data_IF_157511784756
#
_entry.id   IF_157511784756
#
_cell.length_a   1.000
_cell.length_b   1.000
_cell.length_c   1.000
_cell.angle_alpha   90.00
_cell.angle_beta   90.00
_cell.angle_gamma   90.00
#
_symmetry.space_group_name_H-M   'P 1'
#
loop_
_entity.id
_entity.type
_entity.pdbx_description
1 polymer ?
#
# COMPACT_ATOMS: atom_id res chain seq x y z
N UNK A 1 16.50 -14.20 -18.50
CA UNK A 1 15.87 -13.92 -16.74
C UNK A 1 15.33 -12.32 -17.18
N UNK A 2 14.51 -12.06 -16.27
CA UNK A 2 14.08 -10.41 -16.32
C UNK A 2 15.12 -9.85 -14.76
N UNK A 3 15.47 -8.62 -15.50
CA UNK A 3 16.34 -7.74 -13.70
C UNK A 3 15.05 -6.84 -13.26
N UNK A 4 14.89 -6.80 -12.20
CA UNK A 4 14.28 -5.41 -11.79
C UNK A 4 15.32 -5.48 -10.74
N UNK A 5 15.15 -3.82 -10.31
CA UNK A 5 16.10 -3.38 -8.69
C UNK A 5 15.47 -3.78 -7.66
N UNK A 6 13.78 -3.73 -7.69
CA UNK A 6 13.05 -4.72 -6.75
C UNK A 6 12.13 -5.54 -6.71
N UNK A 7 12.01 -6.47 -6.01
CA UNK A 7 10.85 -7.25 -5.83
C UNK A 7 9.91 -7.29 -4.48
N UNK A 8 8.58 -6.90 -4.78
CA UNK A 8 7.70 -6.28 -3.26
C UNK A 8 6.65 -7.53 -3.47
N UNK A 9 6.46 -8.44 -2.67
CA UNK A 9 5.80 -9.15 -2.48
C UNK A 9 4.13 -8.77 -1.63
N UNK A 10 3.36 -8.77 -2.12
CA UNK A 10 1.89 -8.43 -1.91
C UNK A 10 1.13 -7.14 -2.13
N UNK A 11 0.27 -6.62 -2.52
CA UNK A 11 -0.15 -5.33 -3.41
C UNK A 11 -1.30 -4.85 -2.11
N UNK A 12 -1.10 -4.72 -1.10
CA UNK A 12 -1.68 -4.63 -0.16
C UNK A 12 -1.33 -2.63 0.44
N UNK A 13 -2.01 -1.95 1.53
CA UNK A 13 -1.86 -0.59 1.57
C UNK A 13 -0.32 -0.26 1.48
N UNK A 14 0.57 -1.23 2.53
CA UNK A 14 2.03 -1.25 2.70
C UNK A 14 3.12 -1.32 1.48
N UNK A 15 2.62 -2.42 0.37
CA UNK A 15 3.34 -2.43 -0.57
C UNK A 15 3.16 -2.17 -1.46
N UNK A 16 1.64 -1.33 -1.75
CA UNK A 16 1.59 -0.49 -2.63
C UNK A 16 2.14 0.85 -2.24
N UNK A 17 2.15 1.49 -1.67
CA UNK A 17 2.54 2.92 -0.67
C UNK A 17 4.27 2.53 -0.89
N UNK A 18 4.51 1.73 -0.39
CA UNK A 18 6.31 1.86 -1.17
C UNK A 18 6.54 1.56 -2.76
N UNK A 19 5.77 0.65 -3.48
CA UNK A 19 5.92 0.73 -5.01
C UNK A 19 5.63 2.25 -5.35
N UNK A 20 5.03 2.52 -4.93
CA UNK A 20 4.89 4.56 -5.46
C UNK A 20 5.70 5.02 -5.23
N UNK A 21 6.32 5.30 -3.38
CA UNK A 21 7.83 5.94 -3.34
C UNK A 21 8.91 5.63 -3.98
N UNK A 22 9.16 4.31 -4.29
CA UNK A 22 10.28 3.93 -5.17
C UNK A 22 10.26 4.21 -6.70
N UNK A 23 8.53 3.99 -7.14
CA UNK A 23 8.49 4.31 -8.88
C UNK A 23 9.09 5.81 -8.52
N UNK A 24 8.54 6.52 -8.52
CA UNK A 24 9.11 8.23 -8.35
C UNK A 24 10.47 8.19 -8.12
N UNK A 25 11.12 7.45 -7.55
CA UNK A 25 12.91 7.53 -7.53
C UNK A 25 13.33 7.03 -9.27
N UNK A 26 12.54 5.85 -9.70
CA UNK A 26 12.52 5.93 -11.18
C UNK A 26 12.93 4.36 -11.25
N UNK A 27 13.01 3.81 -10.00
CA UNK A 27 13.43 2.12 -9.98
C UNK A 27 12.56 1.27 -10.92
N UNK A 28 12.79 0.03 -11.35
CA UNK A 28 12.21 -0.85 -11.74
C UNK A 28 11.76 -1.66 -10.99
N UNK A 29 10.36 -1.97 -11.08
CA UNK A 29 10.12 -2.84 -9.71
C UNK A 29 9.11 -3.82 -9.79
N UNK A 30 9.11 -4.90 -9.73
CA UNK A 30 8.22 -5.90 -10.15
C UNK A 30 7.16 -6.27 -8.57
N UNK A 31 6.14 -6.37 -8.47
CA UNK A 31 5.32 -6.31 -7.55
C UNK A 31 4.49 -8.10 -8.12
N UNK A 32 4.58 -8.64 -6.71
CA UNK A 32 3.89 -10.26 -6.83
C UNK A 32 2.59 -9.63 -5.93
N UNK A 33 1.51 -10.29 -6.60
CA UNK A 33 0.30 -10.18 -5.47
C UNK A 33 -0.72 -11.41 -6.01
N UNK A 34 -0.37 -12.15 -4.64
CA UNK A 34 -1.42 -13.56 -4.89
C UNK A 34 -2.93 -13.51 -5.30
N UNK A 35 -3.64 -12.45 -4.86
CA UNK A 35 -5.08 -11.99 -4.67
C UNK A 35 -5.01 -11.53 -6.46
N UNK A 36 -6.61 -12.12 -7.04
CA UNK A 36 -6.87 -11.50 -8.12
C UNK A 36 -7.21 -10.18 -8.17
N UNK A 37 -7.58 -9.42 -7.37
CA UNK A 37 -8.28 -8.34 -6.47
C UNK A 37 -7.69 -7.63 -5.15
N UNK A 38 -7.89 -6.46 -5.16
CA UNK A 38 -7.90 -6.40 -3.66
C UNK A 38 -9.11 -6.46 -2.78
N UNK A 39 -8.29 -6.93 -1.15
CA UNK A 39 -9.75 -7.79 -0.45
C UNK A 39 -11.12 -6.94 -0.13
N UNK A 40 -11.88 -6.94 -0.17
CA UNK A 40 -13.11 -6.16 -0.44
C UNK A 40 -13.68 -5.55 1.09
N UNK A 41 -13.02 -5.89 2.21
CA UNK A 41 -13.34 -5.44 3.78
C UNK A 41 -12.21 -5.03 4.25
N UNK A 42 -12.32 -3.88 4.61
CA UNK A 42 -11.81 -2.79 5.25
C UNK A 42 -11.08 -3.41 6.69
N UNK A 43 -10.03 -3.49 6.74
CA UNK A 43 -8.69 -3.92 7.83
C UNK A 43 -8.81 -2.89 9.00
N UNK A 44 -7.75 -1.79 8.32
CA UNK A 44 -7.77 -0.41 8.72
C UNK A 44 -8.44 0.40 8.07
N UNK A 45 -9.16 1.26 8.85
CA UNK A 45 -10.04 2.48 9.52
C UNK A 45 -9.69 3.60 9.39
N UNK A 46 -8.46 3.59 10.01
CA UNK A 46 -7.78 5.09 10.02
C UNK A 46 -6.35 5.29 10.04
N UNK A 47 -5.96 6.70 9.14
CA UNK A 47 -4.31 6.89 9.64
C UNK A 47 -4.07 8.29 10.41
N UNK A 48 -2.95 8.89 10.22
CA UNK A 48 -2.60 9.64 10.86
C UNK A 48 -2.27 10.85 9.78
N UNK A 49 -1.90 12.35 10.06
CA UNK A 49 -1.08 13.31 9.53
C UNK A 49 -0.06 12.84 8.64
N UNK A 50 1.14 12.13 9.45
CA UNK A 50 2.01 11.77 8.45
C UNK A 50 1.92 10.99 7.62
N UNK A 51 1.22 9.52 7.72
CA UNK A 51 0.71 9.23 6.48
C UNK A 51 0.09 9.79 5.46
N UNK A 52 -1.09 10.77 5.96
CA UNK A 52 -1.16 11.72 5.10
C UNK A 52 0.04 12.17 3.98
N UNK A 53 0.86 12.97 4.67
CA UNK A 53 2.40 13.41 3.83
C UNK A 53 2.57 12.73 3.26
N UNK A 54 2.34 11.28 3.07
CA UNK A 54 3.38 10.06 2.41
C UNK A 54 2.35 10.33 1.37
N UNK A 55 0.96 9.82 1.24
CA UNK A 55 0.06 10.16 0.02
C UNK A 55 0.42 11.75 -0.27
N UNK A 56 0.07 12.60 0.09
CA UNK A 56 0.57 13.69 -0.69
C UNK A 56 2.40 13.34 -1.49
N UNK A 57 3.33 12.64 -1.08
CA UNK A 57 4.10 12.62 -2.19
C UNK A 57 4.10 11.60 -2.91
N UNK A 58 3.23 11.11 -2.91
CA UNK A 58 2.83 9.87 -3.95
C UNK A 58 1.95 10.42 -4.28
N UNK A 59 1.56 11.38 -4.23
CA UNK A 59 0.13 12.37 -5.34
C UNK A 59 -0.96 11.62 -5.62
N UNK A 60 -1.22 11.24 -4.76
CA UNK A 60 -2.62 10.64 -4.31
C UNK A 60 -3.83 11.40 -3.27
N UNK A 61 -3.28 12.06 -2.97
CA UNK A 61 -4.75 13.30 -1.89
C UNK A 61 -5.26 13.46 -2.54
N UNK A 62 -5.32 14.38 -3.52
CA UNK A 62 -6.48 14.99 -4.08
C UNK A 62 -7.16 13.99 -4.46
N UNK A 63 -7.21 13.18 -5.01
CA UNK A 63 -8.22 11.89 -5.62
C UNK A 63 -8.50 11.42 -4.05
N UNK A 64 -7.90 11.04 -3.30
CA UNK A 64 -7.95 9.89 -2.06
C UNK A 64 -8.74 10.93 -0.69
N UNK A 65 -8.81 12.23 -0.79
CA UNK A 65 -9.23 12.91 -0.10
C UNK A 65 -11.24 13.11 0.41
N UNK A 66 -11.58 12.80 -0.79
CA UNK A 66 -12.56 12.42 -0.62
C UNK A 66 -13.33 11.16 -0.53
N UNK A 67 -12.56 10.50 -0.21
CA UNK A 67 -13.16 8.82 0.44
C UNK A 67 -12.62 9.03 2.24
N UNK A 68 -12.26 10.47 2.77
CA UNK A 68 -12.05 10.44 3.81
C UNK A 68 -12.75 10.71 4.53
N UNK A 69 -12.56 10.93 5.95
CA UNK A 69 -13.39 11.88 6.68
C UNK A 69 -12.33 12.05 8.19
N UNK A 70 -12.64 13.24 8.63
CA UNK A 70 -11.93 13.87 9.78
C UNK A 70 -12.21 12.87 10.90
N UNK A 71 -11.59 12.43 11.54
CA UNK A 71 -11.65 11.59 12.76
C UNK A 71 -11.83 12.69 13.91
N UNK A 72 -12.76 13.11 14.36
CA UNK A 72 -12.94 13.87 15.54
C UNK A 72 -12.32 13.19 16.94
N UNK A 73 -12.30 11.68 17.12
CA UNK A 73 -12.32 11.18 18.39
C UNK A 73 -12.51 9.73 18.25
N UNK A 74 -12.57 8.90 19.54
CA UNK A 74 -12.86 7.93 19.71
C UNK A 74 -13.38 7.67 21.27
N UNK A 75 -14.88 7.17 21.33
CA UNK A 75 -15.47 7.21 22.81
C UNK A 75 -15.30 5.31 22.97
N UNK A 76 -14.47 5.05 23.81
CA UNK A 76 -14.82 3.41 24.17
C UNK A 76 -15.96 3.28 25.45
N UNK A 77 -17.08 2.84 25.28
CA UNK A 77 -17.95 2.33 25.86
C UNK A 77 -18.04 1.16 26.94
N UNK A 78 -18.38 1.01 27.57
CA UNK A 78 -18.84 -0.21 28.38
C UNK A 78 -20.32 -0.99 28.11
N UNK A 79 -20.65 -2.14 28.07
CA UNK A 79 -22.09 -3.02 27.86
C UNK A 79 -23.46 -2.36 27.80
N UNK A 80 -23.23 -1.46 29.06
CA UNK A 80 -24.41 -0.37 29.74
C UNK A 80 -24.34 1.14 28.58
N UNK A 81 -23.59 1.08 27.85
CA UNK A 81 -23.11 2.63 27.25
C UNK A 81 -22.28 3.63 27.91
N UNK A 82 -21.92 3.71 29.21
CA UNK A 82 -20.96 4.62 30.18
C UNK A 82 -20.07 4.40 29.29
N UNK A 83 -19.42 5.78 29.03
CA UNK A 83 -17.82 6.09 28.73
C UNK A 83 -16.59 5.38 29.46
N UNK A 84 -16.29 4.86 29.29
CA UNK A 84 -15.12 4.20 30.11
C UNK A 84 -13.37 5.17 29.60
N UNK A 85 -13.62 5.40 28.40
CA UNK A 85 -12.84 6.58 28.09
C UNK A 85 -12.98 7.39 26.62
N UNK A 86 -13.25 8.50 26.61
CA UNK A 86 -13.52 9.94 26.08
C UNK A 86 -11.88 10.31 25.22
N UNK A 87 -11.65 9.90 23.96
CA UNK A 87 -10.03 10.66 23.74
C UNK A 87 -10.38 11.57 22.23
N UNK A 88 -10.41 12.73 22.35
CA UNK A 88 -11.02 13.99 21.34
C UNK A 88 -9.43 14.02 20.51
N UNK A 89 -9.72 14.45 19.30
CA UNK A 89 -8.39 14.50 18.86
C UNK A 89 -9.07 15.61 18.56
N UNK A 90 -7.80 16.77 18.69
CA UNK A 90 -7.42 18.11 18.09
C UNK A 90 -8.00 18.60 16.73
N UNK A 91 -8.40 19.22 16.67
CA UNK A 91 -9.43 20.40 15.46
C UNK A 91 -8.28 21.19 14.20
N UNK A 92 -7.39 21.64 15.16
CA UNK A 92 -6.44 22.30 14.22
C UNK A 92 -5.40 21.08 13.18
N UNK A 93 -4.78 21.88 12.25
CA UNK A 93 -3.96 21.63 11.26
C UNK A 93 -2.64 21.42 11.58
N UNK A 94 -2.27 20.18 11.84
CA UNK A 94 -0.80 20.11 12.56
C UNK A 94 0.45 20.55 11.81
N UNK A 95 1.54 20.41 12.13
CA UNK A 95 2.91 20.83 11.18
C UNK A 95 2.94 20.51 10.10
N UNK A 96 2.35 18.74 10.30
CA UNK A 96 2.22 18.24 9.16
C UNK A 96 1.58 19.15 7.58
N UNK A 97 0.77 20.03 7.95
CA UNK A 97 -0.44 20.36 7.26
C UNK A 97 -1.72 19.53 7.10
N UNK A 98 -1.57 18.58 7.74
CA UNK A 98 -2.87 17.86 7.70
C UNK A 98 -3.55 17.56 9.05
N UNK A 99 -4.90 17.28 9.11
CA UNK A 99 -5.94 16.94 10.64
C UNK A 99 -4.85 15.40 11.04
N UNK A 100 -5.01 15.85 12.28
CA UNK A 100 -4.21 15.03 13.37
C UNK A 100 -4.69 13.19 13.15
N UNK A 101 -6.01 12.93 12.74
CA UNK A 101 -6.25 11.38 11.82
C UNK A 101 -7.51 11.92 10.78
N UNK A 102 -7.26 10.68 10.55
CA UNK A 102 -8.56 10.35 9.47
C UNK A 102 -8.97 9.08 9.23
N UNK A 103 -10.69 8.74 9.00
CA UNK A 103 -11.05 8.05 9.00
C UNK A 103 -11.16 7.66 7.29
N UNK A 104 -10.90 6.14 6.70
CA UNK A 104 -10.84 5.98 5.41
C UNK A 104 -11.67 4.17 5.46
N UNK A 105 -11.96 4.12 3.99
CA UNK A 105 -12.20 2.83 3.84
C UNK A 105 -11.01 2.04 2.47
N UNK A 106 -10.44 1.22 3.45
CA UNK A 106 -9.22 0.29 3.01
C UNK A 106 -9.47 0.17 1.59
N UNK A 107 -10.40 -0.43 0.49
CA UNK A 107 -9.91 -0.75 -0.60
C UNK A 107 -10.49 0.80 -1.49
N UNK A 108 -10.95 1.63 -1.43
CA UNK A 108 -10.81 3.06 -1.98
C UNK A 108 -9.14 3.23 -1.82
N UNK A 109 -8.24 3.40 -1.02
CA UNK A 109 -6.92 3.55 -0.02
C UNK A 109 -6.37 2.99 -1.50
N UNK A 110 -6.43 1.67 -1.87
CA UNK A 110 -5.62 0.67 -2.24
C UNK A 110 -6.20 0.84 -4.15
N UNK A 111 -7.50 0.89 -4.36
CA UNK A 111 -7.52 1.46 -5.61
C UNK A 111 -6.92 2.72 -6.16
N UNK A 112 -6.58 3.47 -5.10
CA UNK A 112 -5.91 5.07 -5.46
C UNK A 112 -4.54 4.55 -5.40
N UNK A 113 -3.68 3.99 -4.74
CA UNK A 113 -2.16 3.42 -4.98
C UNK A 113 -2.22 2.53 -6.30
N UNK A 114 -2.85 1.75 -6.71
CA UNK A 114 -3.31 0.81 -7.92
C UNK A 114 -2.98 1.46 -9.16
N UNK A 115 -4.26 2.63 -9.17
CA UNK A 115 -4.18 3.30 -10.08
C UNK A 115 -2.95 4.40 -10.51
N UNK A 116 -2.40 4.75 -9.33
CA UNK A 116 -1.14 5.48 -9.14
C UNK A 116 -0.24 4.65 -10.03
N UNK A 117 0.34 3.77 -9.62
CA UNK A 117 1.24 2.45 -10.11
C UNK A 117 1.10 2.35 -10.97
N UNK A 118 -0.52 2.37 -11.86
CA UNK A 118 0.39 2.40 -13.41
C UNK A 118 0.23 3.55 -14.83
N UNK A 119 0.75 4.72 -13.92
CA UNK A 119 1.18 6.12 -14.53
C UNK A 119 2.94 5.61 -14.69
N UNK A 120 3.69 4.89 -14.01
CA UNK A 120 5.06 4.21 -14.12
C UNK A 120 5.81 2.95 -15.00
N UNK A 121 6.11 3.59 -16.17
CA UNK A 121 6.68 2.61 -17.24
C UNK A 121 7.33 1.27 -16.66
N UNK A 122 8.22 1.43 -15.64
CA UNK A 122 8.99 0.96 -14.80
C UNK A 122 8.47 -0.46 -13.79
N UNK A 123 7.19 -0.26 -13.91
CA UNK A 123 6.46 -1.18 -12.59
C UNK A 123 5.40 -2.31 -13.55
N UNK A 124 5.87 -3.21 -13.02
CA UNK A 124 5.28 -4.59 -13.64
C UNK A 124 4.08 -4.94 -12.31
N UNK A 125 2.84 -5.17 -12.76
CA UNK A 125 2.35 -5.73 -11.58
C UNK A 125 2.15 -7.49 -11.89
N UNK A 126 2.05 -8.39 -10.79
CA UNK A 126 1.42 -9.52 -11.41
C UNK A 126 0.59 -10.11 -10.26
N UNK A 127 -0.75 -10.08 -10.90
CA UNK A 127 -1.57 -10.38 -9.44
C UNK A 127 -1.74 -12.10 -10.16
N UNK A 128 -2.56 -12.55 -9.19
CA UNK A 128 -2.61 -14.27 -9.09
C UNK A 128 -1.57 -14.73 -8.97
N UNK A 129 -0.53 -14.57 -8.46
CA UNK A 129 0.53 -14.67 -8.25
C UNK A 129 1.60 -14.94 -6.85
N UNK A 130 1.59 -16.40 -6.88
CA UNK A 130 2.39 -16.45 -5.05
C UNK A 130 3.61 -16.11 -5.28
N UNK A 131 4.63 -15.80 -4.93
CA UNK A 131 6.04 -16.49 -5.21
C UNK A 131 6.28 -17.54 -3.90
N UNK A 132 6.86 -18.72 -4.80
CA UNK A 132 7.26 -19.90 -4.31
C UNK A 132 8.65 -19.64 -3.60
N UNK A 133 9.42 -19.24 -4.03
CA UNK A 133 11.39 -19.27 -3.42
C UNK A 133 11.79 -17.52 -3.77
N UNK A 134 12.78 -17.56 -2.63
CA UNK A 134 13.42 -16.58 -3.05
C UNK A 134 14.45 -17.33 -2.13
N UNK A 135 15.79 -16.55 -2.83
CA UNK A 135 17.16 -17.19 -2.93
C UNK A 135 17.92 -16.38 -2.51
N UNK A 136 19.22 -15.76 -1.37
CA UNK A 136 19.93 -14.92 -1.60
C UNK A 136 21.01 -15.31 -2.21
N UNK A 137 22.08 -14.91 -3.29
CA UNK A 137 23.32 -15.20 -4.11
C UNK A 137 24.05 -13.96 -3.77
N UNK A 138 25.28 -13.95 -4.27
CA UNK A 138 26.26 -12.94 -3.73
C UNK A 138 25.84 -11.44 -3.85
N UNK A 139 25.82 -11.38 -4.76
CA UNK A 139 25.06 -10.16 -5.37
C UNK A 139 23.13 -9.78 -5.69
N UNK A 140 22.68 -10.81 -5.36
CA UNK A 140 21.18 -10.69 -5.90
C UNK A 140 20.28 -11.77 -5.44
N UNK A 141 19.11 -11.38 -5.31
CA UNK A 141 18.34 -12.19 -4.66
C UNK A 141 17.20 -12.83 -6.11
N UNK A 142 17.44 -14.03 -6.24
CA UNK A 142 16.79 -14.88 -6.82
C UNK A 142 15.12 -15.28 -6.60
N UNK A 143 13.86 -15.11 -7.29
CA UNK A 143 13.00 -15.58 -6.85
C UNK A 143 12.26 -16.38 -8.12
N UNK A 144 11.31 -17.10 -7.23
CA UNK A 144 10.81 -18.23 -8.10
C UNK A 144 9.12 -17.77 -7.54
N UNK A 145 8.36 -17.27 -8.99
CA UNK A 145 7.20 -17.57 -8.90
C UNK A 145 6.15 -17.82 -10.53
N UNK A 146 4.72 -18.83 -10.22
CA UNK A 146 4.49 -19.26 -11.62
C UNK A 146 4.46 -17.77 -12.40
N UNK A 147 4.67 -17.84 -13.78
CA UNK A 147 3.94 -17.17 -14.89
C UNK A 147 2.72 -17.60 -15.92
N UNK A 148 1.57 -16.85 -15.93
CA UNK A 148 0.62 -17.79 -16.22
C UNK A 148 0.46 -18.00 -17.81
N UNK A 149 1.43 -17.32 -18.47
CA UNK A 149 1.56 -17.97 -19.54
C UNK A 149 2.27 -18.85 -20.34
N UNK A 150 2.90 -19.89 -19.48
CA UNK A 150 3.70 -21.28 -19.66
C UNK A 150 4.41 -21.69 -18.63
N UNK A 151 3.90 -23.40 -18.19
CA UNK A 151 4.13 -24.35 -17.21
C UNK A 151 5.18 -23.86 -17.16
N UNK A 152 5.85 -23.00 -17.36
CA UNK A 152 7.53 -22.41 -17.11
C UNK A 152 7.56 -21.63 -16.03
N UNK A 153 8.32 -21.97 -14.81
CA UNK A 153 8.80 -21.21 -14.07
C UNK A 153 10.51 -20.53 -14.66
N UNK A 154 10.07 -18.87 -14.69
CA UNK A 154 11.14 -18.04 -14.65
C UNK A 154 12.03 -17.76 -13.64
N UNK A 155 13.29 -17.85 -13.29
CA UNK A 155 13.67 -17.42 -12.44
C UNK A 155 14.18 -16.15 -12.68
N UNK A 156 14.05 -15.10 -11.84
CA UNK A 156 14.20 -13.38 -11.78
C UNK A 156 15.11 -13.26 -10.64
N UNK A 157 16.09 -12.50 -11.38
CA UNK A 157 16.73 -11.83 -10.28
C UNK A 157 17.03 -10.64 -10.01
N UNK A 158 17.31 -10.31 -8.36
CA UNK A 158 17.14 -8.57 -7.97
C UNK A 158 19.05 -8.67 -8.00
N UNK A 159 19.06 -7.41 -8.54
CA UNK A 159 20.44 -7.15 -8.04
C UNK A 159 20.41 -5.64 -7.28
#
# INVERSE_FOLDING_TARGET
MKEYDLVIVGLGPTGGTLANLLAIQGYSILILEKENSFYPLPRAVHFDDEVMRVFQTIGITDKFLKYTLINKGTKFVNKKGDVILDWPRPKEITENGWYPSYRFHQPDLERQLRNRLKSFKKVYIQQNTKLLKATNTKNSVQIIYPVSYTHLTLPTILR
#
